data_IF_735402655738
#
_entry.id   IF_735402655738
#
_cell.length_a   1.000
_cell.length_b   1.000
_cell.length_c   1.000
_cell.angle_alpha   90.00
_cell.angle_beta   90.00
_cell.angle_gamma   90.00
#
_symmetry.space_group_name_H-M   'P 1'
#
loop_
_entity.id
_entity.type
_entity.pdbx_description
1 polymer ?
#
# COMPACT_ATOMS: atom_id res chain seq x y z
N UNK A 1 2.31 17.31 4.50
CA UNK A 1 2.03 16.22 3.48
C UNK A 1 2.26 14.97 4.43
N UNK A 2 1.24 14.09 3.95
CA UNK A 2 0.92 12.86 4.86
C UNK A 2 2.16 11.88 5.27
N UNK A 3 2.49 12.02 5.77
CA UNK A 3 4.04 10.82 6.47
C UNK A 3 3.37 9.99 6.85
N UNK A 4 3.31 8.88 5.38
CA UNK A 4 2.59 7.30 5.36
C UNK A 4 3.74 6.82 5.65
N UNK A 5 4.84 6.75 6.47
CA UNK A 5 6.02 5.94 7.10
C UNK A 5 6.94 5.50 6.36
N UNK A 6 7.92 4.91 6.64
CA UNK A 6 9.63 4.54 5.99
C UNK A 6 8.84 3.11 6.14
N UNK A 7 9.02 2.41 5.11
CA UNK A 7 9.07 1.05 4.22
C UNK A 7 9.68 1.01 3.11
N UNK A 8 10.79 0.15 3.08
CA UNK A 8 11.50 0.26 1.72
C UNK A 8 10.72 -0.99 1.04
N UNK A 9 10.05 -0.87 0.03
CA UNK A 9 9.33 -1.69 -0.85
C UNK A 9 10.22 -2.91 -1.11
N UNK A 10 11.67 -3.19 -1.25
CA UNK A 10 12.22 -4.04 -1.45
C UNK A 10 12.94 -5.14 -0.42
N UNK A 11 12.11 -5.13 0.82
CA UNK A 11 11.94 -5.76 1.77
C UNK A 11 10.70 -6.79 1.92
N UNK A 12 9.71 -6.40 1.27
CA UNK A 12 8.22 -7.59 1.32
C UNK A 12 9.64 -8.99 0.68
N UNK A 13 9.02 -9.97 1.41
CA UNK A 13 9.55 -11.66 1.30
C UNK A 13 10.89 -11.65 1.36
N UNK A 14 11.42 -10.72 1.57
CA UNK A 14 13.17 -10.67 2.29
C UNK A 14 13.29 -11.62 3.54
N UNK A 15 14.39 -12.09 3.89
CA UNK A 15 14.65 -12.60 5.18
C UNK A 15 14.91 -11.96 6.54
N UNK A 16 14.17 -11.99 7.04
CA UNK A 16 13.47 -10.87 9.03
C UNK A 16 12.40 -9.91 8.92
N UNK A 17 12.13 -9.23 9.80
CA UNK A 17 11.21 -8.95 10.29
C UNK A 17 10.72 -7.59 9.49
N UNK A 18 9.69 -7.54 8.33
CA UNK A 18 9.23 -5.85 7.73
C UNK A 18 8.37 -5.14 8.53
N UNK A 19 9.02 -4.28 9.18
CA UNK A 19 8.37 -3.18 9.74
C UNK A 19 7.69 -1.56 9.26
N UNK A 20 6.60 -1.35 9.47
CA UNK A 20 6.32 0.05 8.69
C UNK A 20 5.60 0.34 10.27
N UNK A 21 6.24 2.22 10.49
CA UNK A 21 6.04 2.55 11.40
C UNK A 21 4.98 4.06 10.80
N UNK A 22 3.92 4.02 11.08
CA UNK A 22 2.81 4.64 10.91
C UNK A 22 2.15 5.38 11.60
N UNK A 23 2.02 6.93 11.18
CA UNK A 23 1.56 7.60 12.88
C UNK A 23 -0.07 8.43 12.63
N UNK A 24 -0.14 7.52 14.00
CA UNK A 24 -1.84 7.20 13.95
C UNK A 24 -2.26 9.32 14.60
N UNK A 25 -3.44 8.94 14.24
CA UNK A 25 -4.33 9.96 13.98
C UNK A 25 -5.13 9.70 14.97
N UNK A 26 -5.71 10.97 16.25
CA UNK A 26 -6.94 11.28 17.19
C UNK A 26 -8.30 10.48 16.61
N UNK A 27 -8.24 10.53 15.10
CA UNK A 27 -9.18 10.09 14.51
C UNK A 27 -9.47 8.48 13.73
N UNK A 28 -10.18 7.80 14.39
CA UNK A 28 -9.86 6.08 14.13
C UNK A 28 -9.81 5.91 11.98
N UNK A 29 -10.77 6.86 11.61
CA UNK A 29 -11.22 6.91 10.03
C UNK A 29 -9.86 7.18 9.48
N UNK A 30 -9.23 8.59 10.11
CA UNK A 30 -7.76 9.10 9.37
C UNK A 30 -6.79 7.82 9.59
N UNK A 31 -6.35 7.07 10.66
CA UNK A 31 -5.77 6.39 10.95
C UNK A 31 -5.56 5.15 9.91
N UNK A 32 -6.96 4.72 9.72
CA UNK A 32 -6.99 3.43 8.58
C UNK A 32 -6.98 3.86 7.10
N UNK A 33 -7.06 4.88 7.12
CA UNK A 33 -6.81 5.55 5.86
C UNK A 33 -4.88 5.86 5.98
N UNK A 34 -4.52 6.59 6.82
CA UNK A 34 -3.23 6.56 6.48
C UNK A 34 -2.48 5.01 6.18
N UNK A 35 -2.69 4.29 7.57
CA UNK A 35 -2.61 2.33 7.11
C UNK A 35 -2.61 2.01 5.68
N UNK A 36 -4.00 2.17 5.31
CA UNK A 36 -4.48 1.98 4.14
C UNK A 36 -3.61 2.12 2.78
N UNK A 37 -2.95 3.94 2.85
CA UNK A 37 -1.86 4.35 2.12
C UNK A 37 -0.70 3.80 2.18
N UNK A 38 -0.09 3.33 3.28
CA UNK A 38 0.98 2.58 3.68
C UNK A 38 1.41 1.66 2.87
N UNK A 39 -0.12 0.88 3.16
CA UNK A 39 -0.33 -0.62 2.64
C UNK A 39 0.14 -0.65 1.21
N UNK A 40 -0.71 0.43 0.17
CA UNK A 40 -0.28 0.85 -1.24
C UNK A 40 0.54 1.09 -1.32
N UNK A 41 1.52 2.02 -0.83
CA UNK A 41 2.92 2.28 -1.23
C UNK A 41 3.57 1.37 -1.18
N UNK A 42 3.25 0.37 0.48
CA UNK A 42 4.67 -0.59 0.37
C UNK A 42 4.16 -1.72 -0.40
N UNK A 43 3.56 -1.96 -1.40
CA UNK A 43 3.10 -2.67 -2.56
C UNK A 43 3.29 -2.10 -3.76
N UNK A 44 4.28 -0.87 -3.76
CA UNK A 44 4.69 -0.42 -4.69
C UNK A 44 3.26 0.70 -5.73
N UNK A 45 2.54 1.33 -5.22
CA UNK A 45 1.42 1.93 -5.64
C UNK A 45 1.98 3.40 -6.03
N UNK A 46 1.73 4.71 -6.64
CA UNK A 46 2.44 5.52 -6.50
C UNK A 46 1.44 6.36 -6.58
N UNK A 47 1.53 7.57 -5.87
CA UNK A 47 0.26 8.54 -5.71
C UNK A 47 -0.55 9.15 -7.23
N UNK A 48 -2.13 9.27 -7.20
CA UNK A 48 -2.54 9.01 -8.07
C UNK A 48 -2.43 10.95 -8.26
N UNK A 49 -2.54 11.37 -9.64
CA UNK A 49 -2.18 12.26 -10.47
C UNK A 49 -0.52 12.75 -10.42
N UNK A 50 0.23 11.32 -9.73
CA UNK A 50 1.87 11.82 -10.55
C UNK A 50 2.31 10.11 -11.07
N UNK A 51 3.28 10.30 -11.91
CA UNK A 51 4.24 9.46 -12.10
C UNK A 51 3.27 8.60 -13.12
N UNK A 52 3.21 7.64 -12.83
CA UNK A 52 2.86 6.47 -14.03
C UNK A 52 1.24 6.27 -13.55
N UNK A 53 0.81 7.53 -12.85
CA UNK A 53 -0.86 7.18 -12.03
C UNK A 53 -0.82 8.82 -12.32
N UNK A 54 -0.54 9.11 -13.22
CA UNK A 54 -0.90 10.54 -14.07
C UNK A 54 -1.89 10.72 -14.50
N UNK A 55 -2.84 9.87 -15.18
CA UNK A 55 -4.21 10.06 -15.60
C UNK A 55 -5.09 9.13 -14.41
N UNK A 56 -4.40 9.17 -13.38
CA UNK A 56 -6.10 8.81 -12.52
C UNK A 56 -5.68 10.25 -11.89
N UNK A 57 -6.32 10.93 -11.41
CA UNK A 57 -6.78 12.41 -10.73
C UNK A 57 -6.60 11.68 -9.62
N UNK A 58 -6.33 12.66 -8.48
CA UNK A 58 -5.71 13.22 -7.37
C UNK A 58 -7.86 13.41 -6.50
N UNK A 59 -8.36 12.46 -6.07
CA UNK A 59 -9.40 12.91 -4.97
C UNK A 59 -9.39 12.48 -3.74
N UNK A 60 -10.47 13.07 -2.65
CA UNK A 60 -10.66 12.69 -1.30
C UNK A 60 -10.58 11.34 -1.19
N UNK A 61 -11.72 10.90 -2.14
CA UNK A 61 -12.07 9.41 -2.33
C UNK A 61 -11.39 8.15 -2.20
N UNK A 62 -10.07 8.33 -2.72
CA UNK A 62 -9.23 7.69 -3.31
C UNK A 62 -8.02 7.47 -2.61
N UNK A 63 -7.74 6.11 -1.82
CA UNK A 63 -6.66 6.51 -1.32
C UNK A 63 -4.97 6.55 -1.49
N UNK A 64 -4.63 6.38 -2.79
CA UNK A 64 -3.64 6.85 -2.95
C UNK A 64 -3.24 7.88 -3.95
N UNK A 65 -4.34 9.23 -3.54
CA UNK A 65 -4.55 10.27 -3.81
C UNK A 65 -3.24 11.23 -3.49
N UNK A 66 -2.72 12.09 -3.74
CA UNK A 66 -1.64 13.22 -3.45
C UNK A 66 -2.56 14.67 -3.25
N UNK A 67 -3.16 14.24 -1.93
CA UNK A 67 -3.66 15.77 -1.39
C UNK A 67 -3.18 16.40 -0.17
N UNK A 68 -3.42 17.57 0.53
CA UNK A 68 -3.12 18.06 2.20
C UNK A 68 -3.61 17.36 2.78
N UNK A 69 -2.88 17.23 3.97
CA UNK A 69 -4.12 16.75 5.23
C UNK A 69 -4.69 17.65 6.22
N UNK A 70 -5.27 18.54 5.54
CA UNK A 70 -6.46 19.55 5.73
C UNK A 70 -7.50 19.09 5.24
N UNK A 71 -7.82 18.37 4.14
CA UNK A 71 -8.91 17.12 3.74
C UNK A 71 -9.19 16.02 4.15
N UNK A 72 -10.40 16.12 4.71
CA UNK A 72 -11.18 14.64 5.16
C UNK A 72 -11.64 13.51 4.31
N UNK A 73 -10.68 13.06 3.97
CA UNK A 73 -11.20 11.01 3.52
C UNK A 73 -12.37 11.05 3.29
N UNK A 74 -13.01 11.25 1.68
CA UNK A 74 -14.66 11.25 2.14
C UNK A 74 -14.68 9.58 1.13
N UNK A 75 -13.47 8.13 1.35
CA UNK A 75 -13.76 7.07 1.02
C UNK A 75 -12.24 6.10 1.29
N UNK A 76 -12.44 4.88 0.42
CA UNK A 76 -11.15 4.11 0.66
C UNK A 76 -11.17 3.46 -0.10
N UNK A 77 -11.08 4.25 -1.40
CA UNK A 77 -11.17 3.02 -3.03
C UNK A 77 -9.93 3.17 -3.80
N UNK A 78 -9.20 2.41 -3.70
CA UNK A 78 -8.21 2.79 -4.81
C UNK A 78 -8.67 3.18 -6.39
N UNK A 79 -8.03 3.66 -7.18
CA UNK A 79 -8.15 4.19 -8.42
C UNK A 79 -7.78 2.68 -9.45
N UNK A 80 -8.36 2.78 -10.63
CA UNK A 80 -7.97 1.49 -11.36
C UNK A 80 -6.36 1.45 -11.44
N UNK A 81 -6.10 3.24 -11.69
CA UNK A 81 -4.06 3.15 -11.81
C UNK A 81 -3.77 2.53 -10.54
N UNK A 82 -3.85 2.72 -9.37
CA UNK A 82 -3.23 2.04 -8.29
C UNK A 82 -3.65 0.56 -8.08
N UNK A 83 -4.84 -0.06 -8.93
CA UNK A 83 -4.95 -1.70 -8.27
C UNK A 83 -3.90 -1.94 -9.72
N UNK A 84 -3.77 -1.41 -10.52
CA UNK A 84 -2.89 -2.16 -11.91
C UNK A 84 -1.22 -2.32 -11.15
N UNK A 85 -1.01 -1.50 -10.64
CA UNK A 85 0.44 -1.27 -10.02
C UNK A 85 0.81 -2.18 -8.96
N UNK A 86 0.17 -2.18 -8.06
CA UNK A 86 -0.31 -3.04 -6.91
C UNK A 86 -0.06 -4.80 -7.51
N UNK A 87 -1.30 -4.85 -8.15
CA UNK A 87 -1.35 -6.14 -9.18
C UNK A 87 0.11 -6.47 -10.16
N UNK A 88 0.36 -6.18 -10.77
CA UNK A 88 1.90 -5.51 -11.43
C UNK A 88 2.87 -6.12 -10.14
N UNK A 89 3.15 -5.39 -9.36
CA UNK A 89 4.13 -5.46 -8.56
C UNK A 89 3.96 -6.90 -7.57
N UNK A 90 2.76 -7.08 -6.82
CA UNK A 90 2.50 -8.52 -6.56
C UNK A 90 2.89 -9.76 -7.53
N UNK A 91 2.36 -9.25 -9.04
CA UNK A 91 3.08 -10.65 -9.86
C UNK A 91 4.73 -10.67 -10.05
N UNK A 92 4.86 -9.41 -9.81
CA UNK A 92 6.64 -9.00 -9.84
C UNK A 92 7.10 -9.82 -9.00
N UNK A 93 6.53 -9.87 -7.41
CA UNK A 93 7.01 -10.05 -5.93
C UNK A 93 7.27 -11.98 -6.45
N UNK A 94 6.15 -12.26 -6.16
CA UNK A 94 5.50 -13.59 -6.42
C UNK A 94 6.98 -14.36 -7.50
N UNK A 95 7.16 -14.18 -8.69
CA UNK A 95 7.86 -14.60 -9.62
C UNK A 95 9.64 -14.31 -9.22
N UNK A 96 9.76 -13.49 -8.31
CA UNK A 96 11.18 -12.83 -7.68
C UNK A 96 10.81 -14.04 -6.39
N UNK A 97 9.96 -14.02 -5.69
CA UNK A 97 10.12 -15.05 -4.26
C UNK A 97 8.61 -15.87 -4.14
N UNK A 98 9.25 -17.01 -4.88
CA UNK A 98 7.92 -17.67 -4.97
C UNK A 98 7.45 -18.63 -3.56
N UNK A 99 8.53 -18.83 -2.84
CA UNK A 99 8.93 -19.17 -1.30
C UNK A 99 7.97 -18.52 -0.12
N UNK A 100 7.83 -17.02 -0.71
CA UNK A 100 7.02 -16.34 -0.12
C UNK A 100 5.43 -16.47 0.08
N UNK A 101 5.07 -17.09 -1.25
CA UNK A 101 3.58 -17.03 -1.38
C UNK A 101 3.16 -18.62 -1.38
N UNK A 102 4.23 -19.47 -0.96
CA UNK A 102 3.66 -20.55 -0.92
C UNK A 102 3.17 -20.91 0.16
N UNK A 103 1.62 -21.41 -0.38
CA UNK A 103 0.97 -21.72 1.00
C UNK A 103 1.24 -22.65 2.12
N UNK A 104 1.50 -22.24 3.37
CA UNK A 104 1.79 -23.28 4.59
C UNK A 104 1.21 -24.48 4.41
N UNK A 105 1.45 -25.50 4.28
CA UNK A 105 0.83 -26.47 4.14
C UNK A 105 0.70 -26.66 5.80
N UNK A 106 -0.84 -26.39 6.55
CA UNK A 106 -1.08 -27.00 7.16
C UNK A 106 -0.78 -28.52 7.71
N UNK A 107 0.37 -28.86 8.75
CA UNK A 107 0.74 -30.02 8.79
C UNK A 107 0.08 -30.91 9.36
N UNK A 108 -0.11 -32.13 8.60
CA UNK A 108 -0.31 -33.47 9.03
C UNK A 108 0.03 -33.78 10.23
N UNK A 109 -0.15 -33.02 11.17
CA UNK A 109 -0.04 -34.07 12.66
C UNK A 109 0.02 -35.61 12.20
N UNK A 110 1.15 -36.10 11.83
CA UNK A 110 1.38 -37.52 12.17
C UNK A 110 0.82 -38.34 13.87
#
# INVERSE_FOLDING_TARGET
TFRDGITHPRHLCSKGPVYGVVEGNSSLNKTVFTLTRFFGKLLGAEYDGQGASASCAAHWGYIMSNYSETHTPTGYYFTPCSVKQIKHNIEKLKRKHPDCFRRTSKGKRG
#
